data_IF_298054815312
#
_entry.id   IF_298054815312
#
_cell.length_a   1.000
_cell.length_b   1.000
_cell.length_c   1.000
_cell.angle_alpha   90.00
_cell.angle_beta   90.00
_cell.angle_gamma   90.00
#
_symmetry.space_group_name_H-M   'P 1'
#
loop_
_entity.id
_entity.type
_entity.pdbx_description
1 polymer ?
#
# COMPACT_ATOMS: atom_id res chain seq x y z
N UNK A 1 18.45 -25.87 -11.23
CA UNK A 1 17.25 -24.92 -11.28
C UNK A 1 16.38 -24.16 -9.68
N UNK A 2 17.39 -23.09 -9.58
CA UNK A 2 17.01 -22.46 -8.13
C UNK A 2 15.41 -22.40 -8.07
N UNK A 3 14.86 -22.95 -7.15
CA UNK A 3 13.66 -22.07 -6.50
C UNK A 3 13.62 -21.54 -5.92
N UNK A 4 13.19 -20.22 -6.34
CA UNK A 4 12.18 -19.08 -5.01
C UNK A 4 11.36 -19.37 -4.42
N UNK A 5 11.52 -20.02 -3.59
CA UNK A 5 10.79 -20.01 -2.27
C UNK A 5 10.43 -18.71 -1.80
N UNK A 6 9.28 -18.50 -2.02
CA UNK A 6 8.80 -17.17 -0.78
C UNK A 6 8.46 -17.95 0.30
N UNK A 7 8.23 -18.01 1.47
CA UNK A 7 7.50 -18.46 2.32
C UNK A 7 6.35 -17.03 2.98
N UNK A 8 4.84 -17.87 3.26
CA UNK A 8 3.89 -16.86 3.56
C UNK A 8 3.90 -15.80 4.82
N UNK A 9 5.07 -15.89 5.79
CA UNK A 9 5.18 -15.16 6.37
C UNK A 9 5.61 -14.36 6.33
N UNK A 10 6.94 -14.38 4.91
CA UNK A 10 7.75 -13.30 4.54
C UNK A 10 6.30 -11.70 3.57
N UNK A 11 5.60 -12.80 3.03
CA UNK A 11 4.61 -12.14 2.50
C UNK A 11 3.52 -11.24 3.08
N UNK A 12 3.05 -11.38 4.36
CA UNK A 12 2.35 -11.18 5.68
C UNK A 12 3.63 -9.90 5.88
N UNK A 13 4.56 -10.28 6.09
CA UNK A 13 4.96 -8.99 6.38
C UNK A 13 5.23 -8.03 5.80
N UNK A 14 5.51 -8.08 4.24
CA UNK A 14 5.77 -7.21 3.96
C UNK A 14 4.34 -6.35 3.57
N UNK A 15 3.11 -6.99 3.81
CA UNK A 15 2.06 -6.59 3.68
C UNK A 15 1.92 -5.71 4.64
N UNK A 16 2.23 -5.99 5.79
CA UNK A 16 2.05 -5.26 7.27
C UNK A 16 3.19 -3.98 6.98
N UNK A 17 4.12 -4.36 6.67
CA UNK A 17 5.25 -3.12 6.31
C UNK A 17 5.02 -2.25 5.35
N UNK A 18 3.86 -2.57 4.19
CA UNK A 18 3.65 -1.04 3.37
C UNK A 18 2.47 -0.60 3.74
N UNK A 19 1.44 -1.34 4.58
CA UNK A 19 0.68 -0.23 5.29
C UNK A 19 1.24 0.31 6.45
N UNK A 20 2.11 0.07 7.36
CA UNK A 20 2.52 1.04 7.83
C UNK A 20 3.26 2.03 7.51
N UNK A 21 3.87 2.32 6.01
CA UNK A 21 4.59 3.00 5.47
C UNK A 21 3.33 4.10 4.86
N UNK A 22 2.52 3.30 3.66
CA UNK A 22 1.23 4.16 3.76
C UNK A 22 0.67 5.21 4.61
N UNK A 23 0.48 4.44 5.66
CA UNK A 23 0.40 5.68 6.72
C UNK A 23 1.03 6.64 6.75
N UNK A 24 1.95 6.41 7.13
CA UNK A 24 3.13 7.54 6.88
C UNK A 24 3.36 8.01 5.71
N UNK A 25 3.44 7.90 4.61
CA UNK A 25 2.84 8.60 3.58
C UNK A 25 1.51 9.40 3.65
N UNK A 26 0.18 8.63 4.28
CA UNK A 26 -0.37 10.04 4.60
C UNK A 26 -0.54 10.85 4.84
N UNK A 27 0.25 10.55 6.37
CA UNK A 27 0.51 11.45 7.45
C UNK A 27 1.23 12.31 7.02
N UNK A 28 2.51 11.97 5.88
CA UNK A 28 3.75 13.45 5.52
C UNK A 28 2.71 13.94 4.54
N UNK A 29 1.66 13.39 3.53
CA UNK A 29 0.93 14.22 2.15
C UNK A 29 -0.10 15.28 3.17
N UNK A 30 -0.93 14.76 3.85
CA UNK A 30 -1.07 15.79 5.21
C UNK A 30 -0.57 16.74 5.76
N UNK A 31 0.33 16.71 6.08
CA UNK A 31 1.19 17.69 6.91
C UNK A 31 1.68 18.37 5.83
N UNK A 32 2.07 17.88 4.27
CA UNK A 32 2.20 18.92 3.47
C UNK A 32 1.50 19.75 2.76
N UNK A 33 0.17 18.93 2.71
CA UNK A 33 -1.20 19.89 2.25
C UNK A 33 -1.60 20.81 3.05
N UNK A 34 -1.12 20.92 4.75
CA UNK A 34 -1.36 21.71 5.78
C UNK A 34 -0.58 23.10 5.24
N UNK A 35 0.73 22.61 5.15
CA UNK A 35 1.64 23.82 4.94
C UNK A 35 1.32 24.82 4.13
N UNK A 36 1.08 23.64 2.55
CA UNK A 36 0.67 24.59 1.06
C UNK A 36 -0.23 25.59 1.42
N UNK A 37 -1.13 25.19 2.38
CA UNK A 37 -2.66 25.73 2.41
C UNK A 37 -2.23 27.09 2.98
N UNK A 38 -1.58 27.06 4.47
CA UNK A 38 -0.65 28.22 5.31
C UNK A 38 0.10 29.25 4.30
N UNK A 39 0.51 28.32 3.31
CA UNK A 39 1.55 29.38 2.45
C UNK A 39 0.46 30.32 1.51
N UNK A 40 -0.78 29.48 0.48
CA UNK A 40 -1.38 30.32 -0.45
C UNK A 40 -2.15 31.04 0.41
N UNK A 41 -2.50 31.10 1.75
CA UNK A 41 -3.52 32.19 2.49
C UNK A 41 -2.90 33.26 2.36
N UNK A 42 -1.38 33.76 2.01
CA UNK A 42 -0.58 34.78 1.56
C UNK A 42 -0.66 35.56 0.04
N UNK A 43 -1.38 34.12 -0.63
CA UNK A 43 -1.83 34.74 -1.85
C UNK A 43 -3.15 35.32 -2.31
N UNK A 44 -2.94 35.95 -3.15
CA UNK A 44 -4.19 36.79 -4.00
C UNK A 44 -4.64 36.63 -5.46
N UNK A 45 -5.70 36.64 -5.60
CA UNK A 45 -6.19 36.58 -7.33
C UNK A 45 -5.56 35.47 -7.96
N UNK A 46 -5.78 35.48 -9.29
CA UNK A 46 -5.45 34.71 -9.92
C UNK A 46 -3.89 33.12 -9.73
N UNK A 47 -3.52 33.87 -9.13
CA UNK A 47 -2.10 33.03 -8.58
C UNK A 47 -2.72 32.16 -7.44
N UNK A 48 -3.14 32.32 -6.69
CA UNK A 48 -4.11 31.49 -5.33
C UNK A 48 -5.07 30.53 -6.14
N UNK A 49 -5.55 30.92 -7.37
CA UNK A 49 -6.81 30.14 -7.60
C UNK A 49 -6.06 29.02 -8.56
N UNK A 50 -5.29 29.18 -9.43
CA UNK A 50 -4.57 28.49 -10.50
C UNK A 50 -3.60 27.36 -9.29
N UNK A 51 -3.18 28.01 -7.89
CA UNK A 51 -1.96 27.40 -7.45
C UNK A 51 -2.78 26.67 -6.33
N UNK A 52 -3.99 26.48 -6.34
CA UNK A 52 -5.11 25.68 -5.36
C UNK A 52 -5.89 24.91 -6.34
N UNK A 53 -5.77 24.69 -7.31
CA UNK A 53 -6.08 24.03 -8.58
C UNK A 53 -5.31 23.13 -8.57
N UNK A 54 -3.74 23.21 -8.71
CA UNK A 54 -2.92 22.89 -9.15
C UNK A 54 -3.06 21.46 -7.70
N UNK A 55 -2.94 21.90 -6.70
CA UNK A 55 -2.57 21.57 -5.21
C UNK A 55 -3.49 20.66 -5.02
N UNK A 56 -4.83 20.74 -5.54
CA UNK A 56 -5.90 19.65 -5.14
C UNK A 56 -6.03 18.32 -6.46
N UNK A 57 -4.85 18.72 -7.53
CA UNK A 57 -4.87 17.29 -8.30
C UNK A 57 -3.99 17.04 -7.71
N UNK A 58 -2.66 17.42 -6.86
CA UNK A 58 -1.30 16.36 -6.12
C UNK A 58 -2.42 15.55 -5.15
N UNK A 59 -3.16 16.23 -4.37
CA UNK A 59 -3.89 15.42 -3.43
C UNK A 59 -4.88 14.41 -3.84
N UNK A 60 -5.08 14.58 -5.09
CA UNK A 60 -6.09 13.09 -5.85
C UNK A 60 -4.98 12.28 -6.00
N UNK A 61 -3.88 12.60 -6.51
CA UNK A 61 -2.42 12.11 -7.13
C UNK A 61 -2.23 10.68 -5.69
N UNK A 62 -1.65 12.27 -4.67
CA UNK A 62 -1.12 10.98 -3.59
C UNK A 62 -2.63 9.99 -2.83
N UNK A 63 -3.81 10.34 -2.95
CA UNK A 63 -4.61 9.45 -2.35
C UNK A 63 -4.97 8.18 -3.34
N UNK A 64 -4.34 8.39 -4.66
CA UNK A 64 -4.53 7.42 -5.84
C UNK A 64 -2.98 6.20 -5.48
N UNK A 65 -2.39 7.18 -5.25
CA UNK A 65 -1.15 5.78 -4.37
C UNK A 65 -1.44 5.77 -3.08
N UNK A 66 -1.99 6.14 -2.50
CA UNK A 66 -2.08 5.52 -1.26
C UNK A 66 -3.42 4.34 -1.06
N UNK A 67 -4.17 4.51 -2.01
CA UNK A 67 -5.50 3.42 -2.16
C UNK A 67 -4.51 2.30 -3.11
N UNK A 68 -3.65 2.34 -3.91
CA UNK A 68 -2.79 1.43 -4.71
C UNK A 68 -2.10 0.77 -3.83
N UNK A 69 -1.51 0.84 -3.08
CA UNK A 69 -0.25 0.49 -2.28
C UNK A 69 -1.47 -0.47 -0.76
N UNK A 70 -2.42 -0.44 -0.65
CA UNK A 70 -3.51 -0.64 0.24
C UNK A 70 -4.01 -1.80 -0.73
N UNK A 71 -4.30 -1.43 -2.19
CA UNK A 71 -5.03 -2.95 -2.91
C UNK A 71 -3.39 -3.53 -2.98
N UNK A 72 -2.17 -3.32 -2.94
CA UNK A 72 -1.07 -3.99 -3.30
C UNK A 72 -0.72 -4.99 -2.17
N UNK A 73 -0.94 -4.63 -0.40
CA UNK A 73 -0.83 -4.85 0.57
C UNK A 73 -1.93 -5.98 0.83
N UNK A 74 -3.33 -6.13 0.45
CA UNK A 74 -4.23 -7.26 0.66
C UNK A 74 -4.14 -8.34 -0.50
N UNK A 75 -3.43 -7.92 -2.08
CA UNK A 75 -2.99 -8.81 -2.70
C UNK A 75 -2.16 -9.55 -2.14
N UNK A 76 -0.89 -9.22 -1.21
CA UNK A 76 0.27 -9.80 -0.59
C UNK A 76 -0.68 -10.79 0.97
N UNK A 77 -1.29 -10.20 0.94
CA UNK A 77 -1.89 -11.35 2.34
C UNK A 77 -2.88 -12.34 1.71
N UNK A 78 -3.40 -12.14 0.33
CA UNK A 78 -4.40 -12.99 -0.25
C UNK A 78 -3.47 -14.22 -0.99
N UNK A 79 -2.35 -13.49 -1.43
CA UNK A 79 -1.15 -14.75 -1.96
C UNK A 79 -0.55 -15.44 -0.78
N UNK A 80 -0.33 -15.13 0.29
CA UNK A 80 0.21 -16.07 1.37
C UNK A 80 -0.68 -16.68 1.89
N UNK A 81 -2.13 -16.18 2.18
CA UNK A 81 -3.26 -17.50 2.35
C UNK A 81 -3.76 -18.76 1.40
N UNK A 82 -3.43 -18.06 0.17
CA UNK A 82 -3.86 -19.22 -1.01
C UNK A 82 -2.62 -19.95 -0.87
N UNK A 83 -1.15 -19.64 -0.57
CA UNK A 83 -0.05 -20.43 -0.43
C UNK A 83 0.13 -21.52 0.55
N UNK A 84 -0.34 -21.17 1.92
CA UNK A 84 -1.08 -21.76 2.92
C UNK A 84 -1.50 -22.85 2.72
N UNK A 85 -2.60 -22.62 2.11
CA UNK A 85 -3.98 -23.96 1.70
C UNK A 85 -3.47 -24.11 0.81
N UNK A 86 -2.81 -24.34 -0.54
CA UNK A 86 -1.97 -25.37 -0.87
C UNK A 86 -1.22 -25.96 -0.08
N UNK A 87 -0.03 -25.51 0.35
CA UNK A 87 0.69 -25.93 1.45
C UNK A 87 0.48 -27.25 2.02
N UNK A 88 -0.62 -26.75 3.05
CA UNK A 88 -1.68 -27.76 3.90
C UNK A 88 -2.77 -29.07 3.25
N UNK A 89 -3.12 -28.61 1.99
CA UNK A 89 -3.79 -29.42 0.90
C UNK A 89 -2.45 -30.48 0.48
N UNK A 90 -1.19 -30.15 -0.05
CA UNK A 90 -0.41 -31.35 -0.03
C UNK A 90 0.28 -31.72 1.17
N UNK A 91 0.68 -31.45 2.27
CA UNK A 91 0.97 -32.16 3.11
C UNK A 91 -0.53 -33.48 3.64
N UNK A 92 -1.54 -32.62 3.64
CA UNK A 92 -2.57 -34.19 4.07
C UNK A 92 -2.64 -34.79 2.83
N UNK A 93 -2.69 -34.32 1.32
CA UNK A 93 -2.23 -35.60 0.24
C UNK A 93 -1.57 -36.35 0.57
N UNK A 94 -0.11 -35.75 1.28
CA UNK A 94 1.42 -36.49 1.54
C UNK A 94 0.98 -37.85 2.30
N UNK A 95 0.42 -37.17 3.67
CA UNK A 95 -0.37 -37.97 4.48
C UNK A 95 -0.60 -38.92 4.10
N UNK A 96 -1.41 -38.79 3.63
CA UNK A 96 -2.74 -39.82 3.07
C UNK A 96 -2.29 -40.79 2.55
N UNK A 97 -1.33 -40.61 1.36
CA UNK A 97 -0.39 -41.47 0.14
C UNK A 97 0.11 -42.27 0.97
N UNK A 98 1.70 -41.71 2.24
CA UNK A 98 1.73 -42.45 3.11
C UNK A 98 1.64 -43.30 3.96
N UNK A 99 0.45 -43.49 3.97
CA UNK A 99 0.09 -44.63 4.54
C UNK A 99 -0.67 -45.65 3.90
#
# INVERSE_FOLDING_TARGET
>A
MRKIMVEPEQLESCAVRINQENQDYRSLCSSLMQSVEEMSSAWQGKDHTAFTSQIMKYQSDFEQVSALSGQYADFLCNAARAYRDTQEELAAQAGYLGN
#
